data_IF_169377964485
#
_entry.id   IF_169377964485
#
_cell.length_a   1.000
_cell.length_b   1.000
_cell.length_c   1.000
_cell.angle_alpha   90.00
_cell.angle_beta   90.00
_cell.angle_gamma   90.00
#
_symmetry.space_group_name_H-M   'P 1'
#
loop_
_entity.id
_entity.type
_entity.pdbx_description
1 polymer ?
#
# COMPACT_ATOMS: atom_id res chain seq x y z
N UNK A 1 -33.24 -12.17 -4.54
CA UNK A 1 -34.00 -13.20 -3.86
C UNK A 1 -34.53 -12.88 -2.66
N UNK A 2 -33.83 -12.06 -1.44
CA UNK A 2 -34.47 -11.60 -0.16
C UNK A 2 -36.23 -11.22 -0.66
N UNK A 3 -35.97 -10.18 -1.61
CA UNK A 3 -37.02 -9.27 -2.06
C UNK A 3 -38.39 -10.66 -2.23
N UNK A 4 -38.32 -11.61 -2.99
CA UNK A 4 -38.68 -12.25 -3.93
C UNK A 4 -39.27 -13.26 -2.73
N UNK A 5 -38.82 -13.44 -1.78
CA UNK A 5 -39.27 -14.47 -0.89
C UNK A 5 -40.73 -13.97 -0.27
N UNK A 6 -40.30 -12.04 0.14
CA UNK A 6 -41.24 -11.34 0.61
C UNK A 6 -42.28 -11.67 -0.26
N UNK A 7 -42.37 -11.65 -1.51
CA UNK A 7 -43.63 -11.08 -2.36
C UNK A 7 -43.30 -9.71 -3.03
N UNK A 8 -42.42 -9.42 -2.55
CA UNK A 8 -42.04 -7.69 -2.89
C UNK A 8 -41.32 -7.59 -4.71
N UNK A 9 -41.59 -6.68 -5.60
CA UNK A 9 -41.16 -6.35 -6.24
C UNK A 9 -39.61 -6.16 -6.55
N UNK A 10 -38.63 -6.72 -7.68
CA UNK A 10 -37.20 -6.34 -7.43
C UNK A 10 -36.92 -5.75 -8.49
N UNK A 11 -36.21 -4.76 -9.32
CA UNK A 11 -35.72 -4.59 -10.65
C UNK A 11 -33.72 -4.10 -10.60
N UNK A 12 -32.84 -4.70 -11.21
CA UNK A 12 -31.77 -4.60 -11.41
C UNK A 12 -31.58 -3.55 -12.75
N UNK A 13 -30.47 -3.27 -12.67
CA UNK A 13 -29.37 -2.84 -13.76
C UNK A 13 -27.76 -2.87 -13.06
N UNK A 14 -27.14 -3.51 -13.82
CA UNK A 14 -25.75 -3.72 -13.64
C UNK A 14 -24.69 -2.62 -14.85
N UNK A 15 -24.20 -1.54 -14.23
CA UNK A 15 -23.10 -0.97 -15.01
C UNK A 15 -21.59 -1.59 -15.08
N UNK A 16 -21.37 -2.12 -15.67
CA UNK A 16 -19.88 -2.25 -15.78
C UNK A 16 -19.03 -0.99 -16.15
N UNK A 17 -17.99 -0.76 -15.70
CA UNK A 17 -16.79 -0.17 -16.57
C UNK A 17 -16.47 -0.75 -17.80
N UNK A 18 -15.86 0.13 -18.58
CA UNK A 18 -14.85 -0.45 -19.70
C UNK A 18 -13.62 -1.35 -19.27
N UNK A 19 -13.16 -1.09 -18.33
CA UNK A 19 -12.19 -1.50 -17.69
C UNK A 19 -11.94 -2.84 -17.31
N UNK A 20 -11.45 -4.14 -17.76
CA UNK A 20 -11.33 -5.75 -18.01
C UNK A 20 -10.85 -5.86 -16.47
N UNK A 21 -9.84 -5.49 -15.59
CA UNK A 21 -9.75 -5.11 -13.96
C UNK A 21 -9.65 -4.31 -13.51
N UNK A 22 -10.16 -3.83 -12.14
CA UNK A 22 -10.13 -2.38 -11.54
C UNK A 22 -10.62 -1.78 -11.77
N UNK A 23 -11.75 -1.99 -13.07
CA UNK A 23 -12.79 -0.23 -13.10
C UNK A 23 -14.19 -0.30 -12.17
N UNK A 24 -14.64 1.01 -12.00
CA UNK A 24 -15.69 1.05 -11.05
C UNK A 24 -17.00 0.55 -11.74
N UNK A 25 -17.66 -0.47 -11.05
CA UNK A 25 -18.72 -1.01 -11.06
C UNK A 25 -19.73 -0.49 -9.95
N UNK A 26 -20.76 -0.68 -10.27
CA UNK A 26 -22.10 -0.41 -9.86
C UNK A 26 -23.45 -0.52 -10.17
N UNK A 27 -24.22 -1.02 -9.12
CA UNK A 27 -25.81 -1.64 -9.88
C UNK A 27 -26.61 -0.84 -9.08
N UNK A 28 -27.47 -0.41 -10.04
CA UNK A 28 -29.05 -0.21 -9.80
C UNK A 28 -30.01 -1.27 -9.19
N UNK A 29 -30.44 -0.73 -7.75
CA UNK A 29 -31.47 -1.63 -6.83
C UNK A 29 -32.95 -1.39 -6.61
N UNK A 30 -34.05 -1.60 -7.22
CA UNK A 30 -35.31 -1.13 -6.66
C UNK A 30 -35.97 -1.91 -6.37
N UNK A 31 -36.34 -2.01 -5.10
CA UNK A 31 -37.64 -3.09 -4.23
C UNK A 31 -38.96 -2.57 -4.08
N UNK A 32 -40.08 -2.95 -4.21
CA UNK A 32 -41.27 -2.20 -4.34
C UNK A 32 -41.75 -3.24 -3.55
N UNK A 33 -43.67 -2.39 -3.14
CA UNK A 33 -44.16 -3.73 -2.48
C UNK A 33 -45.00 -4.66 -3.34
N UNK A 34 -45.07 -4.44 -4.60
CA UNK A 34 -45.50 -5.38 -5.22
C UNK A 34 -44.57 -5.21 -6.80
N UNK A 35 -44.57 -6.40 -7.88
CA UNK A 35 -43.59 -6.54 -8.97
C UNK A 35 -43.90 -5.05 -10.10
N UNK A 36 -45.72 -4.52 -10.23
CA UNK A 36 -46.56 -3.66 -10.81
C UNK A 36 -45.84 -2.63 -10.37
N UNK A 37 -45.16 -2.34 -9.17
CA UNK A 37 -44.97 -0.44 -8.64
C UNK A 37 -43.42 -0.28 -9.80
N UNK A 38 -42.72 -1.47 -10.40
CA UNK A 38 -41.75 -0.97 -10.90
C UNK A 38 -41.31 -0.51 -12.02
N UNK A 39 -41.71 0.88 -12.67
CA UNK A 39 -42.02 1.36 -13.57
C UNK A 39 -40.34 1.57 -14.54
N UNK A 40 -39.23 1.53 -13.70
CA UNK A 40 -38.18 1.82 -13.70
C UNK A 40 -36.62 1.53 -13.00
N UNK A 41 -36.26 0.23 -13.39
CA UNK A 41 -34.94 -0.28 -12.98
C UNK A 41 -33.65 0.71 -12.76
N UNK A 42 -33.64 2.19 -13.51
CA UNK A 42 -32.56 3.10 -12.66
C UNK A 42 -32.62 3.88 -11.80
N UNK A 43 -32.09 4.09 -10.74
CA UNK A 43 -31.97 5.34 -9.72
C UNK A 43 -31.41 6.61 -10.54
N UNK A 44 -32.69 7.58 -10.68
CA UNK A 44 -32.14 8.64 -10.69
C UNK A 44 -31.57 9.38 -9.78
N UNK A 45 -31.00 10.92 -10.85
CA UNK A 45 -30.37 11.82 -9.47
C UNK A 45 -31.37 12.18 -8.13
N UNK A 46 -30.82 12.39 -6.95
CA UNK A 46 -31.03 12.31 -5.89
C UNK A 46 -32.55 11.43 -5.76
N UNK A 47 -32.11 10.59 -6.21
CA UNK A 47 -33.48 9.25 -5.83
C UNK A 47 -32.99 7.98 -4.52
N UNK A 48 -32.16 8.02 -4.63
CA UNK A 48 -31.23 7.03 -3.88
C UNK A 48 -31.74 6.82 -2.22
N UNK A 49 -32.75 5.66 -1.78
CA UNK A 49 -32.67 5.45 -0.66
C UNK A 49 -31.45 4.71 0.52
N UNK A 50 -30.80 4.27 -0.03
CA UNK A 50 -29.51 3.85 0.04
C UNK A 50 -28.35 3.55 -0.68
N UNK A 51 -27.14 4.22 -0.46
CA UNK A 51 -25.97 4.11 -1.23
C UNK A 51 -24.58 2.81 -0.18
N UNK A 52 -24.97 1.74 -0.72
CA UNK A 52 -24.12 0.72 -0.90
C UNK A 52 -22.58 0.55 -1.11
N UNK A 53 -22.22 1.19 -0.56
CA UNK A 53 -20.68 1.53 -1.28
C UNK A 53 -19.39 0.67 -0.79
N UNK A 54 -19.29 -0.29 -1.01
CA UNK A 54 -18.56 -1.88 -0.71
C UNK A 54 -16.80 -1.23 -1.53
N UNK A 55 -16.37 -0.06 -1.71
CA UNK A 55 -15.17 0.35 -2.34
C UNK A 55 -15.49 1.85 -2.26
N UNK A 56 -14.44 2.88 -1.67
CA UNK A 56 -14.49 3.96 -1.20
C UNK A 56 -13.96 5.39 -2.54
N UNK A 57 -13.45 4.12 -3.42
CA UNK A 57 -13.16 4.97 -4.85
C UNK A 57 -14.44 5.25 -5.29
N UNK A 58 -15.03 4.21 -6.00
CA UNK A 58 -16.38 3.88 -6.86
C UNK A 58 -17.65 4.89 -5.96
N UNK A 59 -17.27 4.82 -4.84
CA UNK A 59 -18.52 5.73 -3.60
C UNK A 59 -18.51 6.97 -3.68
N UNK A 60 -17.26 7.36 -3.56
CA UNK A 60 -16.80 8.56 -3.77
C UNK A 60 -17.06 9.52 -5.32
N UNK A 61 -17.04 8.59 -6.06
CA UNK A 61 -16.77 8.93 -7.39
C UNK A 61 -18.53 9.73 -8.28
N UNK A 62 -18.45 11.35 -8.59
CA UNK A 62 -19.53 12.22 -8.85
C UNK A 62 -20.64 11.40 -9.36
N UNK A 63 -20.58 10.24 -10.11
CA UNK A 63 -21.65 9.46 -10.81
C UNK A 63 -22.70 8.95 -9.66
N UNK A 64 -22.12 8.38 -8.64
CA UNK A 64 -22.83 8.11 -7.86
C UNK A 64 -23.34 9.11 -6.33
N UNK A 65 -22.54 9.83 -6.74
CA UNK A 65 -22.73 11.26 -5.45
C UNK A 65 -24.21 11.97 -5.83
N UNK A 66 -24.14 11.72 -7.86
CA UNK A 66 -25.56 12.68 -8.06
C UNK A 66 -27.02 11.90 -7.73
N UNK A 67 -26.71 10.57 -7.19
CA UNK A 67 -27.98 9.97 -7.19
C UNK A 67 -28.41 10.12 -5.31
N UNK A 68 -27.45 11.06 -4.35
CA UNK A 68 -27.77 10.66 -3.37
C UNK A 68 -28.51 12.37 -3.04
N UNK A 69 -29.70 12.16 -1.98
CA UNK A 69 -30.46 13.21 -1.56
C UNK A 69 -29.91 13.16 0.28
N UNK A 70 -29.11 15.07 0.38
CA UNK A 70 -28.63 15.04 1.57
C UNK A 70 -29.65 15.04 2.40
N UNK A 71 -29.77 14.42 3.80
CA UNK A 71 -30.47 14.52 4.74
C UNK A 71 -31.71 13.10 4.69
N UNK A 72 -31.64 12.49 3.27
CA UNK A 72 -32.45 11.64 3.43
C UNK A 72 -31.69 10.03 2.49
N UNK A 73 -30.36 10.47 2.01
CA UNK A 73 -30.55 9.11 1.82
C UNK A 73 -29.12 8.47 2.51
N UNK A 74 -29.72 7.03 2.95
CA UNK A 74 -28.26 6.39 3.88
C UNK A 74 -27.26 6.48 3.02
N UNK A 75 -25.97 6.81 3.47
CA UNK A 75 -24.86 6.49 3.04
C UNK A 75 -23.83 5.40 3.98
N UNK A 76 -23.64 4.06 3.17
CA UNK A 76 -22.45 3.41 3.78
C UNK A 76 -21.44 3.18 3.17
N UNK A 77 -20.28 3.10 3.54
CA UNK A 77 -19.11 2.88 3.02
C UNK A 77 -17.91 2.50 3.56
N UNK A 78 -17.55 1.27 2.61
CA UNK A 78 -16.29 0.07 3.06
C UNK A 78 -15.29 1.34 3.26
N UNK A 79 -14.53 1.44 4.12
CA UNK A 79 -13.29 2.52 4.35
C UNK A 79 -11.93 1.72 3.87
N UNK A 80 -11.77 0.46 3.25
CA UNK A 80 -10.67 -0.14 2.91
C UNK A 80 -10.31 0.69 1.67
N UNK A 81 -8.75 0.57 1.76
CA UNK A 81 -7.94 1.50 1.06
C UNK A 81 -7.74 0.35 0.04
N UNK A 82 -8.84 0.13 -1.23
CA UNK A 82 -8.31 -0.99 -2.23
C UNK A 82 -7.86 0.01 -3.74
N UNK A 83 -6.51 -0.29 -3.87
CA UNK A 83 -5.95 0.14 -4.78
C UNK A 83 -6.65 0.40 -6.35
N UNK A 84 -6.99 1.47 -7.02
CA UNK A 84 -7.48 1.23 -8.50
C UNK A 84 -6.70 0.74 -9.38
N UNK A 85 -6.70 -0.14 -10.64
CA UNK A 85 -5.85 -0.56 -11.64
C UNK A 85 -5.13 0.97 -12.07
N UNK A 86 -5.43 2.42 -11.58
CA UNK A 86 -4.64 3.15 -12.15
C UNK A 86 -3.40 3.38 -11.47
N UNK A 87 -2.95 2.85 -10.11
CA UNK A 87 -2.01 2.80 -9.13
C UNK A 87 -0.80 1.63 -10.00
N UNK A 88 -1.33 0.89 -10.71
CA UNK A 88 -0.09 0.15 -11.57
C UNK A 88 0.50 1.09 -12.21
N UNK A 89 0.19 2.23 -12.47
CA UNK A 89 0.79 3.00 -14.03
C UNK A 89 0.98 4.38 -12.82
N UNK A 90 0.93 4.76 -11.54
CA UNK A 90 1.77 6.03 -11.64
C UNK A 90 2.40 5.69 -9.64
N UNK A 91 3.65 5.67 -9.91
CA UNK A 91 4.65 5.58 -8.55
C UNK A 91 4.11 6.02 -7.02
N UNK A 92 3.65 7.23 -7.53
CA UNK A 92 3.12 8.37 -6.37
C UNK A 92 1.64 8.52 -5.69
N UNK A 93 1.31 7.32 -6.68
CA UNK A 93 -0.44 7.48 -6.30
C UNK A 93 -0.92 7.22 -5.15
N UNK A 94 -1.45 7.86 -4.40
CA UNK A 94 -2.26 8.29 -3.06
C UNK A 94 -3.57 8.68 -3.02
N UNK A 95 -4.24 7.50 -2.49
CA UNK A 95 -5.97 7.40 -1.78
C UNK A 95 -5.75 8.46 -1.42
N UNK A 96 -7.24 9.47 -1.88
CA UNK A 96 -7.36 10.51 -0.85
C UNK A 96 -8.32 10.10 0.02
N UNK A 97 -8.40 9.36 0.58
CA UNK A 97 -8.93 8.73 1.61
C UNK A 97 -10.23 9.80 2.15
N UNK A 98 -9.76 10.91 2.89
CA UNK A 98 -9.83 11.87 3.75
C UNK A 98 -10.90 12.81 2.99
N UNK A 99 -10.12 13.03 1.72
CA UNK A 99 -11.36 14.01 0.90
C UNK A 99 -12.59 13.08 0.64
N UNK A 100 -12.04 11.74 -0.16
CA UNK A 100 -13.59 11.25 -0.25
C UNK A 100 -14.44 11.09 0.66
N UNK A 101 -14.11 10.79 2.32
CA UNK A 101 -15.13 10.80 3.07
C UNK A 101 -15.72 12.30 3.55
N UNK A 102 -15.14 13.02 2.89
CA UNK A 102 -15.76 14.06 3.25
C UNK A 102 -16.67 14.69 2.13
N UNK A 103 -16.23 14.28 0.61
CA UNK A 103 -17.52 14.35 -0.37
C UNK A 103 -18.99 13.58 -0.35
N UNK A 104 -18.49 12.44 0.56
CA UNK A 104 -19.63 11.34 0.81
C UNK A 104 -20.71 12.31 2.05
N UNK A 105 -19.78 12.63 2.79
CA UNK A 105 -20.40 13.61 4.00
C UNK A 105 -20.88 14.68 3.52
N UNK A 106 -20.32 15.49 3.05
CA UNK A 106 -21.34 16.68 2.10
C UNK A 106 -22.29 15.74 1.17
N UNK A 107 -22.28 15.07 0.64
CA UNK A 107 -23.49 14.86 -0.29
C UNK A 107 -24.71 14.21 0.19
N UNK A 108 -24.59 13.29 1.46
CA UNK A 108 -25.31 12.57 2.00
C UNK A 108 -26.02 13.21 3.82
N UNK A 109 -25.19 14.51 4.20
CA UNK A 109 -24.88 14.56 5.55
C UNK A 109 -24.71 13.83 6.26
N UNK A 110 -24.29 14.39 7.51
CA UNK A 110 -23.68 13.88 8.50
C UNK A 110 -23.99 12.89 9.05
N UNK A 111 -24.96 12.71 9.46
CA UNK A 111 -25.75 11.50 10.01
C UNK A 111 -26.15 10.52 9.22
N UNK A 112 -26.18 10.73 7.63
CA UNK A 112 -26.92 10.10 7.35
C UNK A 112 -25.17 9.33 6.34
N UNK A 113 -23.99 9.53 6.56
CA UNK A 113 -23.21 8.95 6.08
C UNK A 113 -22.24 8.32 7.39
N UNK A 114 -22.20 6.54 6.90
CA UNK A 114 -21.72 6.52 7.70
C UNK A 114 -20.55 5.06 6.85
N UNK A 115 -19.45 4.93 7.92
CA UNK A 115 -18.19 4.32 7.75
C UNK A 115 -17.50 3.47 8.64
N UNK A 116 -17.11 1.95 7.68
CA UNK A 116 -16.38 1.29 8.55
C UNK A 116 -15.32 0.18 7.54
N UNK A 117 -14.61 -0.55 8.48
CA UNK A 117 -13.39 -0.72 7.58
C UNK A 117 -13.98 -2.21 7.41
N UNK A 118 -15.01 -2.47 6.67
CA UNK A 118 -15.59 -3.60 6.38
C UNK A 118 -14.65 -4.91 5.91
N UNK A 119 -13.74 -4.29 4.98
CA UNK A 119 -12.54 -5.30 4.68
C UNK A 119 -11.51 -6.20 5.55
N UNK A 120 -11.05 -5.08 6.33
CA UNK A 120 -10.29 -5.53 7.68
C UNK A 120 -10.96 -6.81 8.11
N UNK A 121 -12.17 -6.19 8.95
CA UNK A 121 -13.12 -6.94 9.85
C UNK A 121 -13.40 -8.01 9.09
N UNK A 122 -13.80 -8.52 8.23
CA UNK A 122 -14.36 -9.35 7.34
C UNK A 122 -12.92 -10.53 7.50
N UNK A 123 -11.73 -9.81 7.00
CA UNK A 123 -10.62 -10.65 6.70
C UNK A 123 -9.91 -10.99 8.25
N UNK A 124 -10.21 -10.59 9.37
CA UNK A 124 -9.65 -10.79 10.66
C UNK A 124 -11.30 -12.29 10.99
N UNK A 125 -12.17 -11.65 10.81
CA UNK A 125 -13.51 -12.86 11.87
C UNK A 125 -13.39 -14.07 11.10
N UNK A 126 -13.14 -13.97 9.71
CA UNK A 126 -14.00 -15.26 8.81
C UNK A 126 -12.23 -15.19 7.89
N UNK A 127 -11.14 -14.96 7.95
CA UNK A 127 -10.03 -15.26 7.05
C UNK A 127 -9.88 -15.36 5.56
N UNK A 128 -11.11 -14.46 5.04
CA UNK A 128 -11.14 -13.82 3.78
C UNK A 128 -12.08 -12.62 3.36
N UNK A 129 -11.74 -11.60 3.01
CA UNK A 129 -12.51 -10.32 2.80
C UNK A 129 -13.57 -10.53 1.67
N UNK A 130 -13.50 -11.84 1.07
CA UNK A 130 -14.96 -11.92 0.37
C UNK A 130 -16.43 -11.86 1.52
N UNK A 131 -16.41 -12.17 2.52
CA UNK A 131 -17.41 -11.66 3.53
C UNK A 131 -17.57 -10.41 3.92
N UNK A 132 -17.05 -9.53 2.81
CA UNK A 132 -17.04 -7.36 3.66
C UNK A 132 -18.49 -6.88 2.74
N UNK A 133 -18.77 -7.52 1.45
CA UNK A 133 -19.82 -7.11 0.81
C UNK A 133 -21.43 -7.71 1.67
N UNK A 134 -21.61 -8.78 2.38
CA UNK A 134 -22.11 -9.03 3.71
C UNK A 134 -22.47 -8.39 4.62
N UNK A 135 -21.12 -8.07 5.08
CA UNK A 135 -20.85 -7.00 6.07
C UNK A 135 -21.63 -6.28 5.66
N UNK A 136 -21.34 -5.34 4.56
CA UNK A 136 -21.63 -4.08 4.26
C UNK A 136 -23.50 -4.13 4.27
N UNK A 137 -23.74 -5.27 4.01
CA UNK A 137 -25.21 -5.38 3.55
C UNK A 137 -25.73 -5.26 4.70
N UNK A 138 -25.46 -6.18 6.31
CA UNK A 138 -25.71 -6.26 7.36
C UNK A 138 -25.90 -4.84 7.99
N UNK A 139 -24.29 -4.04 7.84
CA UNK A 139 -24.23 -2.40 8.17
C UNK A 139 -25.18 -1.69 7.58
N UNK A 140 -25.80 -1.65 6.87
CA UNK A 140 -26.73 -1.04 5.79
C UNK A 140 -28.57 -1.42 6.60
N UNK A 141 -28.43 -2.72 6.54
CA UNK A 141 -29.54 -3.11 7.32
C UNK A 141 -30.35 -2.58 8.48
N UNK A 142 -29.21 -2.74 9.25
CA UNK A 142 -28.93 -2.07 10.74
C UNK A 142 -29.45 -0.61 10.78
N UNK A 143 -29.43 -0.06 9.73
CA UNK A 143 -28.82 1.28 9.53
C UNK A 143 -30.93 2.06 9.03
N UNK A 144 -31.26 1.09 8.89
CA UNK A 144 -32.94 0.98 8.32
C UNK A 144 -32.78 1.17 6.58
N UNK A 145 -31.26 0.96 5.58
CA UNK A 145 -31.24 1.02 4.26
C UNK A 145 -31.76 0.08 3.93
N UNK A 146 -32.02 -1.00 4.35
CA UNK A 146 -32.31 -2.27 3.25
C UNK A 146 -33.73 -3.02 3.88
N UNK A 147 -35.04 -2.55 2.67
CA UNK A 147 -36.16 -3.27 3.08
C UNK A 147 -36.70 -3.83 2.30
N UNK A 148 -36.38 -5.14 3.39
CA UNK A 148 -36.10 -6.59 3.34
C UNK A 148 -36.16 -7.03 5.35
N UNK A 149 -36.87 -8.28 5.73
CA UNK A 149 -36.34 -8.61 6.38
C UNK A 149 -34.93 -9.54 6.88
N UNK A 150 -34.72 -9.63 8.01
CA UNK A 150 -33.10 -10.33 7.96
C UNK A 150 -33.86 -11.71 8.00
N UNK A 151 -34.92 -12.22 8.19
CA UNK A 151 -35.25 -13.59 8.01
C UNK A 151 -35.07 -14.15 6.35
N UNK A 152 -35.81 -12.91 5.70
CA UNK A 152 -35.56 -13.34 3.90
C UNK A 152 -34.38 -12.91 3.32
N UNK A 153 -33.28 -12.29 4.06
CA UNK A 153 -31.52 -12.15 3.56
C UNK A 153 -30.96 -13.41 4.30
N UNK A 154 -30.88 -13.59 5.28
CA UNK A 154 -30.23 -15.07 5.86
C UNK A 154 -31.17 -16.35 5.17
N UNK A 155 -32.51 -16.41 4.58
CA UNK A 155 -32.68 -17.59 3.57
C UNK A 155 -32.31 -17.32 2.34
N UNK A 156 -31.96 -15.98 2.08
CA UNK A 156 -31.78 -15.95 0.29
C UNK A 156 -30.22 -16.24 0.56
N UNK A 157 -29.48 -16.25 1.45
CA UNK A 157 -28.37 -16.77 1.77
C UNK A 157 -28.07 -18.22 1.39
N UNK A 158 -28.99 -18.79 2.27
CA UNK A 158 -29.17 -20.29 2.66
C UNK A 158 -29.36 -21.24 1.02
N UNK A 159 -30.40 -20.29 0.23
CA UNK A 159 -30.44 -20.81 -1.15
C UNK A 159 -29.26 -20.46 -2.10
N UNK A 160 -28.72 -19.55 -1.61
CA UNK A 160 -27.50 -19.59 -2.97
C UNK A 160 -26.09 -20.76 -2.41
N UNK A 161 -26.69 -21.03 -1.51
CA UNK A 161 -25.59 -22.33 -1.47
C UNK A 161 -23.84 -22.32 -0.78
N UNK A 162 -23.66 -20.79 -1.24
CA UNK A 162 -22.01 -20.35 -1.43
C UNK A 162 -21.79 -19.97 0.07
N UNK A 163 -20.72 -20.61 0.77
CA UNK A 163 -20.05 -19.94 2.21
C UNK A 163 -21.44 -19.63 2.90
N UNK A 164 -22.52 -20.24 3.21
CA UNK A 164 -23.42 -19.95 3.70
C UNK A 164 -23.30 -19.70 4.97
N UNK A 165 -22.41 -19.98 6.12
CA UNK A 165 -21.86 -19.95 7.61
C UNK A 165 -21.08 -18.53 7.23
N UNK A 166 -20.28 -18.65 6.65
CA UNK A 166 -19.22 -17.37 6.11
C UNK A 166 -20.58 -16.18 5.98
N UNK A 167 -21.52 -16.49 5.26
CA UNK A 167 -22.08 -14.94 4.97
C UNK A 167 -23.18 -14.49 5.64
N UNK A 168 -23.81 -15.68 6.43
CA UNK A 168 -24.54 -15.20 7.82
C UNK A 168 -24.62 -14.45 8.61
N UNK A 169 -22.95 -15.26 9.09
CA UNK A 169 -22.13 -14.40 10.41
C UNK A 169 -21.21 -13.06 9.56
N UNK A 170 -20.86 -12.98 8.81
CA UNK A 170 -20.82 -11.64 8.12
C UNK A 170 -21.81 -11.18 7.97
N UNK A 171 -22.65 -11.03 7.78
CA UNK A 171 -24.30 -10.09 7.96
C UNK A 171 -24.68 -9.97 9.30
N UNK A 172 -24.32 -11.06 10.18
CA UNK A 172 -24.94 -10.28 11.72
C UNK A 172 -23.96 -9.82 12.02
N UNK A 173 -22.88 -9.85 11.91
CA UNK A 173 -21.76 -9.17 12.53
C UNK A 173 -21.69 -7.62 12.11
N UNK A 174 -21.72 -7.13 10.60
CA UNK A 174 -22.40 -6.17 9.68
C UNK A 174 -23.29 -5.37 10.85
N UNK A 175 -24.32 -6.44 11.11
CA UNK A 175 -25.48 -5.72 11.92
C UNK A 175 -24.94 -4.88 13.40
N UNK A 176 -24.14 -5.96 13.77
CA UNK A 176 -23.42 -5.43 15.20
C UNK A 176 -22.42 -4.50 15.43
N UNK A 177 -21.71 -4.20 14.01
CA UNK A 177 -21.05 -3.00 13.74
C UNK A 177 -21.81 -1.80 13.67
N UNK A 178 -22.72 -1.70 13.22
CA UNK A 178 -23.40 -0.64 13.02
C UNK A 178 -23.93 -0.30 14.09
N UNK A 179 -24.70 -1.40 15.29
CA UNK A 179 -25.02 -0.77 16.49
C UNK A 179 -23.67 -0.63 17.38
N UNK A 180 -22.65 -1.32 17.83
CA UNK A 180 -21.54 -1.09 18.50
C UNK A 180 -20.18 -1.44 17.57
N UNK A 181 -19.95 0.10 16.75
CA UNK A 181 -18.95 0.18 16.27
C UNK A 181 -17.53 -0.39 17.14
N UNK A 182 -17.45 0.39 17.99
CA UNK A 182 -15.72 0.78 19.23
C UNK A 182 -15.85 -1.49 19.74
N UNK A 183 -16.73 -1.86 20.17
CA UNK A 183 -16.67 -3.73 20.07
C UNK A 183 -16.39 -4.15 19.19
N UNK A 184 -16.84 -4.05 17.91
CA UNK A 184 -16.07 -4.89 16.83
C UNK A 184 -14.96 -4.33 16.54
N UNK A 185 -14.78 -3.27 16.13
CA UNK A 185 -13.00 -2.59 16.20
C UNK A 185 -12.60 -3.00 17.31
N UNK A 186 -12.37 -3.10 18.81
CA UNK A 186 -11.76 -4.24 19.43
C UNK A 186 -11.59 -5.23 19.51
N UNK A 187 -13.09 -6.20 19.11
CA UNK A 187 -12.24 -7.98 18.72
C UNK A 187 -11.52 -8.11 17.92
N UNK A 188 -11.37 -7.09 16.59
CA UNK A 188 -10.42 -7.08 15.76
C UNK A 188 -8.97 -6.67 15.88
N UNK A 189 -8.95 -5.46 16.68
CA UNK A 189 -7.21 -5.67 17.18
C UNK A 189 -7.25 -6.63 17.96
N UNK A 190 -7.69 -7.26 18.92
CA UNK A 190 -7.32 -8.20 19.48
C UNK A 190 -7.16 -9.43 19.36
N UNK A 191 -8.00 -9.95 18.16
CA UNK A 191 -7.48 -11.09 17.32
C UNK A 191 -6.00 -10.93 16.18
N UNK A 192 -5.49 -9.39 15.86
CA UNK A 192 -4.68 -9.42 15.50
C UNK A 192 -3.20 -9.36 16.07
N UNK A 193 -3.93 -9.01 17.24
CA UNK A 193 -2.59 -9.32 18.65
C UNK A 193 -1.92 -7.88 17.70
N UNK A 194 -2.35 -6.77 18.42
CA UNK A 194 -1.94 -5.91 18.41
C UNK A 194 -0.62 -5.59 19.43
N UNK A 195 0.16 -6.91 19.72
CA UNK A 195 1.44 -6.15 20.34
C UNK A 195 2.78 -5.54 19.20
N UNK A 196 2.46 -4.20 19.80
CA UNK A 196 3.97 -3.29 19.42
C UNK A 196 4.68 -3.28 18.30
N UNK A 197 4.61 -4.52 17.49
CA UNK A 197 5.63 -4.40 16.08
C UNK A 197 5.72 -3.19 15.37
N UNK A 198 4.61 -2.19 15.20
CA UNK A 198 3.73 -1.35 14.31
C UNK A 198 4.13 -0.31 14.73
N UNK A 199 4.87 0.35 15.38
CA UNK A 199 4.92 1.79 16.07
C UNK A 199 5.02 2.07 14.65
N UNK A 200 4.97 3.58 13.82
CA UNK A 200 5.43 4.32 13.18
C UNK A 200 6.37 4.87 14.29
N UNK A 201 7.72 4.82 13.87
CA UNK A 201 8.95 5.93 14.57
C UNK A 201 8.61 6.91 14.51
N UNK A 202 8.19 7.39 15.42
CA UNK A 202 8.33 8.52 16.25
C UNK A 202 8.89 9.59 15.94
N UNK A 203 10.36 9.04 15.97
CA UNK A 203 11.35 10.46 15.84
C UNK A 203 12.61 9.71 15.06
N UNK A 204 13.50 11.06 14.63
CA UNK A 204 14.47 10.55 13.88
C UNK A 204 15.60 9.54 14.45
N UNK A 205 15.46 9.95 15.55
CA UNK A 205 16.39 8.60 15.93
C UNK A 205 16.22 7.20 15.78
N UNK A 206 15.09 6.74 16.62
CA UNK A 206 14.26 5.66 16.30
C UNK A 206 13.94 5.19 15.12
N UNK A 207 13.99 6.46 14.06
CA UNK A 207 14.58 5.86 12.54
C UNK A 207 15.77 5.06 12.09
N UNK A 208 16.98 6.11 12.28
CA UNK A 208 18.13 5.53 12.21
C UNK A 208 18.30 4.55 12.74
N UNK A 209 17.86 4.19 14.55
CA UNK A 209 18.33 2.82 15.16
C UNK A 209 17.67 1.62 14.24
N UNK A 210 16.39 1.89 14.10
CA UNK A 210 15.58 0.55 13.24
C UNK A 210 16.27 -0.20 11.82
N UNK A 211 16.48 1.13 11.49
CA UNK A 211 17.84 1.42 10.05
C UNK A 211 19.00 0.19 10.37
N UNK A 212 19.60 0.59 11.42
CA UNK A 212 20.88 0.42 11.59
C UNK A 212 20.80 -1.38 12.86
N UNK A 213 19.76 -1.72 13.08
CA UNK A 213 19.44 -2.97 13.04
C UNK A 213 18.90 -3.57 12.33
N UNK A 214 18.63 -3.18 11.12
CA UNK A 214 18.28 -4.25 9.69
C UNK A 214 19.46 -4.32 9.08
N UNK A 215 20.05 -3.09 8.98
CA UNK A 215 21.73 -3.37 8.22
C UNK A 215 22.23 -4.36 9.17
N UNK A 216 22.10 -4.45 10.37
CA UNK A 216 23.14 -5.33 11.28
C UNK A 216 22.43 -7.06 10.92
N UNK A 217 20.92 -7.06 10.65
CA UNK A 217 20.64 -8.19 10.30
C UNK A 217 20.80 -8.50 9.05
N UNK A 218 21.19 -7.73 7.69
CA UNK A 218 21.47 -7.71 6.41
C UNK A 218 22.27 -7.95 6.10
N UNK A 219 23.38 -7.16 6.83
CA UNK A 219 24.79 -8.00 6.40
C UNK A 219 25.53 -8.68 7.85
N UNK A 220 26.04 -7.71 8.77
CA UNK A 220 26.50 -8.01 10.29
C UNK A 220 26.76 -5.99 10.81
N UNK A 221 27.25 -6.09 11.78
CA UNK A 221 27.71 -5.33 12.89
C UNK A 221 28.70 -3.88 12.24
N UNK A 222 29.25 -4.04 12.00
CA UNK A 222 29.97 -3.38 10.68
C UNK A 222 29.62 -2.86 9.73
N UNK A 223 28.75 -3.27 9.19
CA UNK A 223 27.70 -2.35 8.09
C UNK A 223 27.01 -1.86 8.59
N UNK A 224 26.28 -1.97 9.42
CA UNK A 224 25.59 -0.98 10.57
C UNK A 224 26.27 0.38 11.07
N UNK A 225 27.43 -0.32 11.52
CA UNK A 225 28.31 0.98 12.22
C UNK A 225 28.79 1.52 10.80
N UNK A 226 28.76 1.44 9.51
CA UNK A 226 29.44 2.18 8.47
C UNK A 226 28.22 3.57 7.81
N UNK A 227 26.77 2.64 8.50
CA UNK A 227 25.53 3.42 8.26
C UNK A 227 25.51 4.59 9.33
N UNK A 228 25.53 4.15 10.15
CA UNK A 228 25.87 5.12 12.04
C UNK A 228 26.71 6.13 11.36
N UNK A 229 28.10 5.90 11.44
CA UNK A 229 28.82 6.85 10.95
C UNK A 229 29.00 8.00 10.47
N UNK A 230 28.31 7.42 8.91
CA UNK A 230 27.77 8.55 7.76
C UNK A 230 26.77 9.42 7.96
N UNK A 231 25.33 8.99 8.99
CA UNK A 231 24.21 9.84 9.53
C UNK A 231 24.85 10.52 10.38
N UNK A 232 25.67 9.95 11.55
CA UNK A 232 26.32 11.71 12.68
C UNK A 232 26.83 12.03 11.83
N UNK A 233 27.93 12.24 11.20
CA UNK A 233 28.93 13.19 9.95
C UNK A 233 27.86 14.18 9.87
N UNK A 234 27.40 13.85 8.75
CA UNK A 234 25.77 14.44 8.37
C UNK A 234 24.90 15.27 9.32
N UNK A 235 24.68 14.73 10.25
CA UNK A 235 23.85 15.29 11.33
C UNK A 235 24.72 16.61 12.30
N UNK A 236 26.08 16.40 12.68
CA UNK A 236 26.54 17.35 12.57
C UNK A 236 27.14 18.17 11.78
N UNK A 237 27.44 18.30 11.10
CA UNK A 237 27.22 19.10 9.61
C UNK A 237 26.42 19.76 9.42
N UNK A 238 25.20 19.57 9.94
CA UNK A 238 23.90 20.26 9.49
C UNK A 238 23.61 21.05 10.73
N UNK A 239 23.59 20.93 11.67
CA UNK A 239 23.65 20.80 13.35
C UNK A 239 24.69 22.63 13.49
N UNK A 240 26.10 22.29 12.58
CA UNK A 240 26.66 23.10 12.60
C UNK A 240 26.41 24.77 12.13
N UNK A 241 25.62 24.13 10.73
CA UNK A 241 25.13 25.49 9.28
C UNK A 241 23.59 25.47 10.14
N UNK A 242 23.22 24.88 10.59
CA UNK A 242 21.34 25.38 10.83
C UNK A 242 21.16 24.62 11.99
N UNK A 243 21.22 24.91 13.04
CA UNK A 243 20.71 24.75 14.49
C UNK A 243 19.31 24.43 14.80
N UNK A 244 19.22 22.85 15.18
CA UNK A 244 17.67 22.69 14.83
C UNK A 244 17.19 21.91 13.39
N UNK A 245 17.59 22.01 12.72
CA UNK A 245 17.75 21.68 11.50
C UNK A 245 17.70 19.69 11.44
N UNK A 246 16.42 19.15 10.80
CA UNK A 246 16.73 17.46 10.59
C UNK A 246 16.72 17.31 9.29
N UNK A 247 16.37 18.18 8.35
CA UNK A 247 15.61 17.82 6.97
C UNK A 247 17.29 17.42 6.27
N UNK A 248 17.87 17.58 6.47
CA UNK A 248 19.20 16.82 5.53
C UNK A 248 19.50 15.14 6.17
N UNK A 249 19.51 15.37 7.54
CA UNK A 249 19.68 14.11 8.08
C UNK A 249 19.17 12.88 8.01
N UNK A 250 17.58 13.55 7.96
CA UNK A 250 16.77 12.53 7.80
C UNK A 250 16.57 12.33 6.32
N UNK A 251 16.72 13.20 5.48
CA UNK A 251 17.02 12.56 3.80
C UNK A 251 18.23 11.77 3.88
N UNK A 252 19.52 11.50 4.62
CA UNK A 252 20.61 11.19 3.77
C UNK A 252 20.14 9.70 4.59
N UNK A 253 20.04 9.66 5.79
CA UNK A 253 19.02 8.43 6.96
C UNK A 253 18.42 7.47 6.20
N UNK A 254 17.30 8.13 5.32
CA UNK A 254 16.30 7.56 4.62
C UNK A 254 17.05 7.18 3.06
N UNK A 255 17.99 7.40 2.35
CA UNK A 255 17.73 7.29 1.07
C UNK A 255 19.72 6.49 0.97
N UNK A 256 20.55 6.49 2.17
CA UNK A 256 21.65 6.00 2.31
C UNK A 256 21.31 4.52 2.80
N UNK A 257 20.61 4.12 3.71
CA UNK A 257 20.03 3.25 3.81
C UNK A 257 19.12 2.52 2.69
N UNK A 258 18.53 2.86 2.15
CA UNK A 258 18.10 2.64 0.48
C UNK A 258 18.94 2.08 -0.24
N UNK A 259 20.03 2.14 -0.67
CA UNK A 259 21.33 2.17 -1.10
C UNK A 259 22.00 1.06 -0.73
N UNK A 260 22.57 0.88 0.71
CA UNK A 260 22.78 0.12 1.41
C UNK A 260 22.03 -1.35 1.45
N UNK A 261 20.53 -1.13 2.04
CA UNK A 261 20.04 -2.41 1.57
C UNK A 261 19.31 -2.88 0.63
N UNK A 262 20.14 -2.87 -0.65
CA UNK A 262 19.43 -3.57 -1.98
C UNK A 262 19.14 -4.90 -1.64
N UNK A 263 17.62 -5.03 -2.27
CA UNK A 263 16.94 -6.45 -2.26
C UNK A 263 17.55 -7.74 -2.96
N UNK A 264 18.95 -7.88 -2.90
CA UNK A 264 19.49 -8.79 -3.51
C UNK A 264 19.14 -10.15 -3.06
N UNK A 265 19.70 -11.50 -3.76
CA UNK A 265 19.89 -12.58 -3.85
C UNK A 265 19.69 -13.36 -2.37
N UNK A 266 20.64 -12.43 -1.35
CA UNK A 266 20.88 -13.02 -0.18
C UNK A 266 19.71 -12.40 0.49
N UNK A 267 19.53 -11.32 0.86
CA UNK A 267 18.25 -10.75 1.62
C UNK A 267 16.92 -11.34 1.24
N UNK A 268 17.02 -11.93 -0.22
CA UNK A 268 15.72 -12.36 -0.25
C UNK A 268 15.36 -13.96 0.41
N UNK A 269 16.70 -14.38 0.21
CA UNK A 269 17.15 -15.44 1.17
C UNK A 269 16.68 -15.35 2.35
N UNK A 270 17.09 -14.72 3.34
CA UNK A 270 16.80 -14.25 4.61
C UNK A 270 15.47 -13.76 4.64
N UNK A 271 14.93 -13.20 4.01
CA UNK A 271 13.26 -12.85 3.68
C UNK A 271 12.35 -13.95 4.09
N UNK A 272 12.80 -14.72 3.00
CA UNK A 272 12.02 -16.41 3.10
C UNK A 272 12.33 -16.87 3.89
N UNK A 273 13.42 -17.19 4.36
CA UNK A 273 13.93 -17.97 5.33
C UNK A 273 13.28 -18.08 6.98
N UNK A 274 13.09 -16.81 6.86
CA UNK A 274 13.15 -16.03 8.66
C UNK A 274 12.15 -16.49 8.94
N UNK A 275 12.20 -16.26 10.61
CA UNK A 275 10.51 -16.36 11.21
C UNK A 275 9.32 -15.36 10.85
N UNK A 276 9.55 -14.35 10.82
CA UNK A 276 8.77 -13.30 10.02
C UNK A 276 7.81 -13.81 8.69
N UNK A 277 8.41 -14.36 8.07
CA UNK A 277 7.92 -15.53 6.98
C UNK A 277 6.79 -16.30 7.28
N UNK A 278 7.47 -17.01 8.30
CA UNK A 278 6.38 -18.37 8.75
C UNK A 278 5.41 -17.63 9.33
N UNK A 279 5.50 -16.61 10.17
CA UNK A 279 4.99 -16.24 11.25
C UNK A 279 4.00 -15.34 9.95
N UNK A 280 4.24 -14.87 9.13
CA UNK A 280 3.32 -14.09 8.17
C UNK A 280 2.21 -15.55 7.55
N UNK A 281 2.78 -16.25 6.99
CA UNK A 281 2.01 -17.53 6.52
C UNK A 281 0.64 -17.81 7.85
N UNK A 282 1.62 -18.18 8.61
CA UNK A 282 0.13 -18.45 10.00
C UNK A 282 -0.77 -17.59 10.19
N UNK A 283 -0.33 -16.62 10.18
CA UNK A 283 -1.52 -14.98 10.12
C UNK A 283 -2.16 -15.16 8.66
N UNK A 284 -1.95 -15.64 8.43
CA UNK A 284 -2.59 -15.54 6.43
C UNK A 284 -3.35 -16.14 5.95
N UNK A 285 -2.51 -17.94 6.47
CA UNK A 285 -3.66 -18.75 6.15
C UNK A 285 -3.58 -19.63 6.91
N UNK A 286 -4.88 -20.40 7.38
CA UNK A 286 -5.36 -21.27 8.54
C UNK A 286 -4.38 -23.32 8.24
N UNK A 287 -4.19 -23.43 7.39
CA UNK A 287 -3.41 -23.76 6.63
C UNK A 287 -3.08 -23.62 5.54
N UNK A 288 -1.16 -24.39 5.38
CA UNK A 288 -0.97 -24.22 3.94
C UNK A 288 -0.17 -26.45 3.85
N UNK A 289 -0.11 -26.87 2.56
CA UNK A 289 0.00 -28.03 1.99
C UNK A 289 1.48 -28.25 1.43
N UNK A 290 1.54 -26.80 0.57
CA UNK A 290 2.84 -26.79 -0.36
C UNK A 290 2.93 -25.39 -0.79
N UNK A 291 4.50 -24.87 -0.74
CA UNK A 291 4.80 -23.48 -1.32
C UNK A 291 5.33 -24.11 -2.45
N UNK A 292 5.09 -22.55 -3.41
CA UNK A 292 5.64 -22.87 -4.78
C UNK A 292 5.95 -21.49 -4.61
N UNK A 293 7.14 -20.83 -5.66
CA UNK A 293 8.00 -19.67 -5.44
C UNK A 293 7.77 -19.45 -7.12
N UNK A 294 7.62 -18.55 -7.26
CA UNK A 294 7.77 -17.82 -8.75
C UNK A 294 8.45 -17.14 -8.73
N UNK A 295 10.22 -17.26 -9.26
CA UNK A 295 11.26 -16.53 -9.69
C UNK A 295 11.95 -16.49 -11.05
N UNK A 296 12.45 -15.35 -11.06
CA UNK A 296 12.94 -15.10 -12.42
C UNK A 296 14.82 -15.01 -11.75
N UNK A 297 15.26 -15.61 -11.86
CA UNK A 297 16.92 -15.99 -10.73
C UNK A 297 17.79 -14.74 -12.36
N UNK A 298 18.57 -14.44 -12.00
CA UNK A 298 19.16 -13.81 -12.99
C UNK A 298 20.02 -14.62 -13.77
N UNK A 299 20.70 -15.43 -13.46
CA UNK A 299 21.83 -16.34 -13.82
C UNK A 299 20.96 -17.17 -14.85
N UNK A 300 19.65 -17.93 -14.55
CA UNK A 300 18.99 -18.85 -14.90
C UNK A 300 17.55 -18.81 -15.90
N UNK A 301 17.04 -17.28 -15.85
CA UNK A 301 15.72 -16.87 -15.90
C UNK A 301 15.48 -16.72 -17.81
N UNK A 302 15.10 -17.98 -18.15
CA UNK A 302 14.94 -17.56 -19.58
C UNK A 302 14.37 -16.07 -19.86
N UNK A 303 14.66 -15.92 -21.25
CA UNK A 303 14.40 -14.31 -21.65
C UNK A 303 13.18 -14.25 -22.37
N UNK A 304 12.40 -13.27 -22.44
CA UNK A 304 11.21 -13.11 -23.68
C UNK A 304 11.80 -12.84 -25.26
N UNK A 305 10.89 -12.92 -26.05
CA UNK A 305 11.60 -11.96 -27.25
C UNK A 305 11.71 -10.66 -27.20
N UNK A 306 11.64 -9.71 -26.04
CA UNK A 306 11.94 -8.43 -26.07
C UNK A 306 12.98 -8.55 -24.89
N UNK A 307 13.78 -9.86 -24.38
CA UNK A 307 15.03 -9.62 -23.15
C UNK A 307 14.58 -9.58 -21.87
N UNK A 308 13.83 -9.43 -21.70
CA UNK A 308 13.09 -9.41 -20.47
C UNK A 308 12.91 -11.02 -19.91
N UNK A 309 13.26 -11.03 -18.08
CA UNK A 309 13.28 -12.20 -17.51
C UNK A 309 12.11 -12.67 -17.36
N UNK A 310 11.69 -14.78 -17.71
CA UNK A 310 10.56 -14.91 -17.64
C UNK A 310 10.60 -15.72 -16.15
N UNK A 311 9.63 -15.83 -15.91
CA UNK A 311 9.28 -16.22 -14.12
C UNK A 311 9.12 -17.87 -14.24
N UNK A 312 9.67 -18.59 -13.67
CA UNK A 312 9.50 -19.83 -13.68
C UNK A 312 9.55 -20.50 -11.95
N UNK A 313 8.63 -21.50 -11.71
CA UNK A 313 8.07 -22.26 -10.64
C UNK A 313 8.84 -23.24 -10.42
N UNK A 314 9.14 -22.99 -9.00
CA UNK A 314 9.95 -23.59 -8.17
C UNK A 314 9.29 -24.19 -6.58
N UNK A 315 9.06 -25.28 -6.79
CA UNK A 315 8.36 -26.24 -6.05
C UNK A 315 9.09 -26.16 -4.63
N UNK A 316 8.63 -26.59 -3.26
CA UNK A 316 9.04 -26.07 -1.88
C UNK A 316 10.51 -26.43 -1.24
N UNK A 317 11.30 -27.24 -2.42
CA UNK A 317 12.98 -27.22 -1.80
C UNK A 317 13.73 -26.01 -2.06
N UNK A 318 13.30 -25.18 -2.65
CA UNK A 318 13.75 -24.16 -2.74
C UNK A 318 13.54 -22.97 -1.57
N UNK A 319 12.78 -23.40 -0.56
CA UNK A 319 12.66 -22.86 1.21
C UNK A 319 14.72 -23.04 1.59
N UNK A 320 14.83 -24.13 1.44
CA UNK A 320 15.95 -24.55 1.77
C UNK A 320 17.59 -24.00 1.04
N UNK A 321 17.20 -23.50 -0.16
CA UNK A 321 18.12 -22.56 -1.10
C UNK A 321 18.05 -21.40 -0.64
N UNK A 322 16.88 -20.60 -0.04
CA UNK A 322 16.55 -19.43 0.61
C UNK A 322 17.50 -19.50 2.22
N UNK A 323 17.40 -20.43 2.31
CA UNK A 323 17.95 -20.80 3.71
C UNK A 323 19.84 -20.56 3.60
N UNK A 324 20.23 -21.18 2.80
CA UNK A 324 21.68 -21.40 2.23
C UNK A 324 22.09 -20.29 1.67
N UNK A 325 21.39 -19.24 0.61
CA UNK A 325 21.25 -18.10 0.50
C UNK A 325 21.88 -17.10 1.79
N UNK A 326 20.30 -17.09 2.30
CA UNK A 326 20.81 -16.31 3.85
C UNK A 326 22.34 -16.20 4.66
N UNK A 327 22.58 -17.63 4.98
CA UNK A 327 23.88 -18.22 5.03
C UNK A 327 24.89 -17.51 4.69
N UNK A 328 24.95 -17.46 3.21
CA UNK A 328 25.99 -16.94 2.17
C UNK A 328 26.01 -15.53 2.40
N UNK A 329 25.39 -14.60 3.10
CA UNK A 329 25.22 -13.09 2.84
C UNK A 329 26.97 -12.50 3.05
N UNK A 330 28.18 -13.40 3.46
CA UNK A 330 29.09 -12.96 3.90
C UNK A 330 30.19 -12.82 2.34
N UNK A 331 29.14 -13.73 1.48
CA UNK A 331 29.92 -13.75 0.42
C UNK A 331 29.76 -12.45 -0.66
N UNK A 332 28.89 -11.07 -0.06
CA UNK A 332 28.11 -10.10 -0.44
C UNK A 332 29.12 -9.37 -1.24
N UNK A 333 29.43 -8.83 -2.25
CA UNK A 333 30.68 -7.55 -2.73
C UNK A 333 32.20 -8.32 -2.42
N UNK A 334 32.17 -9.37 -2.33
CA UNK A 334 33.18 -10.59 -2.29
C UNK A 334 33.43 -11.01 -3.98
N UNK A 335 35.49 -11.15 -4.33
CA UNK A 335 35.25 -12.15 -5.64
C UNK A 335 34.62 -12.89 -5.85
N UNK A 336 33.61 -13.87 -4.54
CA UNK A 336 33.11 -15.28 -4.83
C UNK A 336 31.43 -14.64 -4.95
N UNK A 337 31.06 -13.63 -4.86
CA UNK A 337 29.88 -12.99 -5.33
C UNK A 337 29.51 -13.18 -6.44
N UNK A 338 28.95 -14.30 -7.49
CA UNK A 338 28.47 -14.81 -8.42
C UNK A 338 27.23 -13.53 -8.76
N UNK A 339 26.35 -13.67 -8.27
CA UNK A 339 25.35 -12.34 -8.67
C UNK A 339 25.74 -11.20 -8.80
N UNK A 340 26.99 -10.78 -7.96
CA UNK A 340 27.42 -9.67 -7.78
C UNK A 340 28.13 -9.10 -9.46
N UNK A 341 28.34 -9.91 -9.82
CA UNK A 341 29.03 -9.89 -11.61
C UNK A 341 27.88 -9.16 -12.56
N UNK A 342 26.44 -9.31 -12.15
CA UNK A 342 25.57 -8.72 -12.94
C UNK A 342 25.85 -7.33 -13.05
N UNK A 343 24.81 -6.89 -14.64
CA UNK A 343 25.09 -5.43 -14.74
C UNK A 343 24.13 -4.54 -13.37
N UNK A 344 22.80 -5.43 -13.25
CA UNK A 344 21.94 -4.70 -11.92
C UNK A 344 22.62 -4.71 -10.72
N UNK A 345 23.97 -5.51 -10.62
CA UNK A 345 24.38 -5.39 -9.05
C UNK A 345 25.29 -4.43 -9.01
N UNK A 346 26.34 -4.51 -10.37
CA UNK A 346 27.26 -3.42 -10.38
C UNK A 346 26.96 -2.16 -10.60
N UNK A 347 25.91 -1.93 -11.03
CA UNK A 347 25.31 -0.30 -11.24
C UNK A 347 24.74 0.11 -10.12
N UNK A 348 23.39 -0.79 -8.97
CA UNK A 348 23.17 -0.65 -7.84
C UNK A 348 24.72 -0.14 -6.50
N UNK A 349 26.07 -0.55 -6.42
CA UNK A 349 27.08 -0.68 -5.82
C UNK A 349 27.50 0.66 -6.63
N UNK A 350 27.63 0.95 -7.48
CA UNK A 350 27.59 2.12 -7.99
C UNK A 350 27.15 3.07 -7.76
N UNK A 351 26.05 3.21 -7.75
CA UNK A 351 24.66 4.18 -7.19
C UNK A 351 25.32 4.60 -5.66
N UNK A 352 25.76 3.41 -4.82
CA UNK A 352 26.26 3.73 -3.59
C UNK A 352 27.01 4.31 -3.59
N UNK A 353 28.44 4.31 -4.02
CA UNK A 353 29.46 4.77 -4.28
C UNK A 353 29.50 6.35 -4.13
N UNK A 354 28.67 6.48 -5.96
CA UNK A 354 28.31 8.10 -6.03
C UNK A 354 27.82 8.92 -4.75
N UNK A 355 27.06 7.97 -4.18
CA UNK A 355 26.36 8.90 -3.18
C UNK A 355 27.01 9.10 -1.95
N UNK A 356 27.71 8.33 -1.78
CA UNK A 356 28.74 8.77 -0.82
C UNK A 356 29.93 9.29 -1.15
N UNK A 357 30.40 9.75 -2.28
CA UNK A 357 31.45 10.49 -2.76
C UNK A 357 30.23 12.06 -3.03
N UNK A 358 28.57 11.83 -2.93
CA UNK A 358 28.61 13.35 -3.10
C UNK A 358 28.29 13.78 -1.88
N UNK A 359 27.80 12.74 -0.56
CA UNK A 359 27.81 13.26 0.52
C UNK A 359 29.05 13.69 1.21
N UNK A 360 30.35 12.93 0.82
CA UNK A 360 31.72 13.64 0.67
C UNK A 360 31.84 15.03 0.41
N UNK A 361 31.54 15.16 -0.85
CA UNK A 361 31.13 16.84 -1.01
C UNK A 361 30.55 17.10 -0.32
N UNK A 362 29.14 17.18 -0.43
CA UNK A 362 28.82 17.99 0.40
C UNK A 362 28.58 18.23 2.03
N UNK A 363 29.08 17.16 3.02
CA UNK A 363 29.90 18.00 3.82
C UNK A 363 31.27 18.51 4.02
N UNK A 364 31.71 18.75 2.55
CA UNK A 364 32.82 19.68 2.36
C UNK A 364 32.41 20.87 1.84
N UNK A 365 31.21 21.39 1.77
CA UNK A 365 31.29 22.24 1.46
C UNK A 365 29.59 23.22 2.21
N UNK A 366 29.26 22.25 2.88
CA UNK A 366 27.60 22.92 3.24
C UNK A 366 27.91 23.67 4.36
N UNK A 367 26.52 24.93 3.71
CA UNK A 367 26.27 25.87 4.23
C UNK A 367 25.02 26.64 4.46
N UNK A 368 24.52 27.57 5.05
CA UNK A 368 23.32 27.48 4.99
C UNK A 368 22.59 28.17 3.96
N UNK A 369 22.91 28.98 3.03
CA UNK A 369 22.61 28.98 1.35
C UNK A 369 22.67 27.87 1.02
N UNK A 370 23.05 26.61 1.03
CA UNK A 370 23.06 25.47 0.15
C UNK A 370 22.70 24.52 0.83
N UNK A 371 22.01 24.45 1.78
CA UNK A 371 21.51 23.41 2.89
C UNK A 371 20.08 22.57 2.24
N UNK A 372 19.55 23.40 1.54
CA UNK A 372 17.74 23.21 0.25
C UNK A 372 18.74 22.47 -0.72
N UNK A 373 19.66 22.81 -1.47
CA UNK A 373 20.35 21.93 -3.05
C UNK A 373 20.77 20.79 -2.21
N UNK A 374 21.55 20.64 -0.72
CA UNK A 374 22.16 19.93 -0.24
C UNK A 374 20.94 18.54 0.21
N UNK A 375 19.76 18.84 0.58
CA UNK A 375 18.86 17.73 0.90
C UNK A 375 18.04 17.47 -0.04
N UNK A 376 17.98 18.88 -1.34
CA UNK A 376 17.62 17.88 -2.79
C UNK A 376 18.76 17.02 -3.57
N UNK A 377 19.80 17.35 -3.69
CA UNK A 377 21.07 16.05 -4.18
C UNK A 377 20.92 14.92 -3.04
N UNK A 378 20.83 14.98 -2.01
CA UNK A 378 20.63 13.78 -0.77
C UNK A 378 19.32 12.87 -1.53
N UNK A 379 18.34 13.26 -1.67
CA UNK A 379 17.31 12.82 -2.38
C UNK A 379 16.98 12.13 -3.51
N UNK A 380 18.03 12.76 -4.21
CA UNK A 380 17.77 12.02 -5.51
C UNK A 380 17.90 10.34 -5.28
N UNK A 381 18.66 9.52 -4.97
CA UNK A 381 18.10 7.76 -4.90
C UNK A 381 16.71 7.61 -4.63
N UNK A 382 15.56 8.39 -4.23
CA UNK A 382 14.37 8.54 -3.53
C UNK A 382 13.67 8.19 -4.97
N UNK A 383 14.20 8.81 -5.82
CA UNK A 383 13.49 8.32 -7.34
C UNK A 383 13.90 6.89 -8.21
N UNK A 384 14.71 6.32 -8.07
CA UNK A 384 14.99 5.23 -8.38
C UNK A 384 14.72 3.94 -7.63
N UNK A 385 13.37 4.01 -8.64
CA UNK A 385 12.23 3.04 -7.75
C UNK A 385 12.07 1.82 -9.01
N UNK A 386 11.40 0.76 -8.74
CA UNK A 386 11.18 0.30 -10.03
C UNK A 386 12.26 -1.00 -10.37
N UNK A 387 11.82 -2.55 -11.30
CA UNK A 387 12.97 -3.15 -11.03
C UNK A 387 13.26 -3.51 -12.63
N UNK A 388 14.62 -4.23 -12.84
CA UNK A 388 15.09 -4.30 -14.19
C UNK A 388 15.41 -3.14 -15.07
N UNK A 389 14.60 -3.13 -16.17
CA UNK A 389 14.92 -2.37 -17.33
C UNK A 389 14.00 -0.77 -16.92
N UNK A 390 13.39 -0.91 -15.52
CA UNK A 390 11.76 -0.22 -15.16
C UNK A 390 13.21 1.11 -14.15
N UNK A 391 14.02 0.20 -13.88
CA UNK A 391 15.10 0.74 -12.46
C UNK A 391 16.20 1.55 -13.23
N UNK A 392 16.76 0.98 -14.52
CA UNK A 392 17.68 1.37 -15.42
C UNK A 392 17.30 2.58 -16.31
N UNK A 393 16.08 2.66 -16.68
CA UNK A 393 15.51 4.16 -16.86
C UNK A 393 15.39 5.30 -15.71
N UNK A 394 14.92 4.40 -14.69
CA UNK A 394 14.91 5.71 -13.66
C UNK A 394 16.32 6.50 -12.99
N UNK A 395 17.37 5.19 -13.06
CA UNK A 395 18.70 5.67 -13.23
C UNK A 395 18.92 6.76 -13.92
N UNK A 396 18.78 6.88 -15.01
CA UNK A 396 19.38 7.50 -16.12
C UNK A 396 18.70 8.91 -15.89
N UNK A 397 17.56 9.04 -15.39
CA UNK A 397 16.65 10.25 -14.80
C UNK A 397 17.34 10.67 -14.19
N UNK A 398 17.40 9.83 -12.77
CA UNK A 398 17.85 10.21 -11.53
C UNK A 398 19.48 10.98 -11.85
N UNK A 399 19.97 10.34 -12.48
CA UNK A 399 21.33 10.95 -12.72
C UNK A 399 21.41 12.22 -13.91
N UNK A 400 20.72 12.86 -14.88
CA UNK A 400 20.54 13.95 -15.47
C UNK A 400 20.09 14.92 -14.44
N UNK A 401 19.50 14.57 -12.92
CA UNK A 401 18.62 15.44 -12.36
C UNK A 401 19.95 15.69 -10.82
N UNK A 402 20.34 14.73 -11.14
CA UNK A 402 21.54 14.33 -9.72
C UNK A 402 22.83 15.72 -10.52
N UNK A 403 22.84 15.39 -11.68
CA UNK A 403 23.93 16.43 -12.26
C UNK A 403 23.70 18.05 -12.18
N UNK A 404 22.59 18.16 -12.30
CA UNK A 404 21.86 19.20 -12.54
C UNK A 404 21.96 20.58 -11.08
N UNK A 405 21.77 19.40 -10.26
CA UNK A 405 21.62 20.11 -8.65
C UNK A 405 23.11 19.90 -8.29
N UNK A 406 23.58 18.77 -9.23
CA UNK A 406 25.00 19.04 -8.80
C UNK A 406 25.88 20.37 -8.69
N UNK A 407 25.35 20.69 -9.89
CA UNK A 407 26.10 21.83 -10.37
C UNK A 407 25.93 22.96 -9.56
N UNK A 408 24.55 23.51 -9.90
CA UNK A 408 24.07 24.40 -8.23
C UNK A 408 24.52 24.17 -7.03
N UNK A 409 24.64 23.16 -6.71
CA UNK A 409 25.53 22.85 -5.17
C UNK A 409 26.88 23.42 -4.84
N UNK A 410 27.63 23.15 -6.04
CA UNK A 410 29.09 23.65 -6.51
C UNK A 410 29.05 25.31 -7.08
N UNK A 411 27.91 26.13 -7.31
CA UNK A 411 28.57 27.02 -8.06
C UNK A 411 28.09 28.43 -7.05
N UNK A 412 27.34 27.70 -5.76
CA UNK A 412 27.45 28.54 -4.76
C UNK A 412 28.22 28.75 -3.79
N UNK A 413 29.07 29.69 -3.56
CA UNK A 413 30.30 30.16 -2.45
C UNK A 413 29.51 31.89 -1.96
N UNK A 414 29.02 32.30 -3.34
CA UNK A 414 28.69 34.03 -2.81
C UNK A 414 28.07 34.34 -4.05
N UNK A 415 26.74 33.53 -4.47
CA UNK A 415 26.49 34.46 -5.49
C UNK A 415 24.67 34.96 -5.08
N UNK A 416 24.79 36.29 -4.25
CA UNK A 416 24.13 36.95 -4.41
C UNK A 416 23.57 38.12 -5.82
N UNK A 417 22.30 38.34 -6.01
CA UNK A 417 21.75 38.77 -7.14
C UNK A 417 21.35 37.76 -8.18
N UNK A 418 19.97 37.00 -8.10
CA UNK A 418 19.15 36.32 -9.17
C UNK A 418 18.71 37.95 -9.71
N UNK A 419 20.04 37.53 -11.03
CA UNK A 419 19.00 38.23 -12.03
C UNK A 419 17.59 37.98 -12.40
N UNK A 420 16.14 38.56 -12.56
CA UNK A 420 15.41 38.26 -12.94
C UNK A 420 15.26 38.68 -14.47
N UNK A 421 15.36 37.96 -15.62
CA UNK A 421 15.18 37.43 -16.54
C UNK A 421 13.46 38.75 -17.22
N UNK A 422 13.13 39.62 -17.77
CA UNK A 422 12.36 40.37 -18.17
C UNK A 422 11.74 39.66 -19.29
#
# INVERSE_FOLDING_TARGET
MAAHLEGKGCGMIDMAGLAQKGGAVFSHVRIARTPQDIHSIRVSAGKADLILGCDLVVSGAGKVLSAVREGETIFVANTAEVMPGDFARSPDFSLPVERLKRAIRKAAGEDKAHFFDATRTATTLFGNSVGANMFMLGFAYQHGGVPVSAEAVEEAIRLNGQAVNMNIEAFRWGRRAAHEPEFVQSVVDEARGRSLKGRIAATLDEVIRRRADFLTGYQNAAYSARYLSRVEQVREAEGRVSPGSEALTETVARNLFKLMAIKDEYEVGRLYSGRAFRDQLGREFSSWEKLEYHLAPPILARRDDKGHLKKSAFGPWMSKVFGLLASLRGLRGTVFDVFGHTAERRMERGLLRQYEQDLALVLSRLSDANLADAVTLASIPSQVRGFGHIKEANVKRAESERAAVMERFTQNPDSGTLKAAE
#
